data_IF_686377163991
#
_entry.id   IF_686377163991
#
_cell.length_a   1.000
_cell.length_b   1.000
_cell.length_c   1.000
_cell.angle_alpha   90.00
_cell.angle_beta   90.00
_cell.angle_gamma   90.00
#
_symmetry.space_group_name_H-M   'P 1'
#
loop_
_entity.id
_entity.type
_entity.pdbx_description
1 polymer ?
#
# COMPACT_ATOMS: atom_id res chain seq x y z
N UNK A 1 14.90 -0.08 -3.22
CA UNK A 1 15.17 1.28 -3.35
C UNK A 1 16.48 1.13 -3.07
N UNK A 2 16.58 0.93 -1.61
CA UNK A 2 17.98 0.92 -0.69
C UNK A 2 19.00 1.04 -1.32
N UNK A 3 19.20 -0.53 -2.04
CA UNK A 3 20.39 -1.15 -2.88
C UNK A 3 20.63 -0.56 -4.26
N UNK A 4 19.77 0.22 -4.86
CA UNK A 4 19.72 0.69 -6.23
C UNK A 4 20.32 1.99 -5.61
N UNK A 5 20.09 2.62 -4.12
CA UNK A 5 20.16 4.74 -4.07
C UNK A 5 22.06 4.43 -3.80
N UNK A 6 22.38 3.22 -3.04
CA UNK A 6 23.60 2.92 -2.61
C UNK A 6 24.95 3.34 -4.05
N UNK A 7 25.02 3.33 -4.80
CA UNK A 7 25.88 3.35 -5.78
C UNK A 7 25.82 4.79 -6.19
N UNK A 8 24.89 5.08 -6.81
CA UNK A 8 24.46 6.68 -7.20
C UNK A 8 25.04 7.68 -5.66
N UNK A 9 24.77 7.33 -4.64
CA UNK A 9 25.04 8.14 -3.36
C UNK A 9 26.22 8.27 -3.20
N UNK A 10 27.31 7.09 -2.99
CA UNK A 10 28.53 7.06 -2.90
C UNK A 10 29.43 7.65 -4.35
N UNK A 11 28.66 7.49 -5.52
CA UNK A 11 29.49 8.63 -7.02
C UNK A 11 29.58 9.60 -6.29
N UNK A 12 28.65 10.34 -5.37
CA UNK A 12 28.94 11.69 -4.81
C UNK A 12 29.69 12.00 -3.75
N UNK A 13 30.57 11.14 -3.33
CA UNK A 13 31.62 11.13 -2.26
C UNK A 13 33.11 10.30 -2.59
N UNK A 14 32.73 9.51 -3.58
CA UNK A 14 33.89 8.49 -4.28
C UNK A 14 34.25 8.61 -5.52
N UNK A 15 33.65 9.07 -5.95
CA UNK A 15 33.85 9.48 -7.34
C UNK A 15 32.97 8.21 -8.24
N UNK A 16 33.02 8.05 -9.65
CA UNK A 16 32.49 6.87 -10.01
C UNK A 16 33.41 4.88 -9.82
N UNK A 17 35.04 5.07 -9.31
CA UNK A 17 35.38 3.86 -8.84
C UNK A 17 34.69 3.29 -7.49
N UNK A 18 34.58 4.17 -6.87
CA UNK A 18 33.41 3.24 -5.66
C UNK A 18 32.22 3.13 -5.76
N UNK A 19 31.63 3.72 -6.72
CA UNK A 19 30.01 3.65 -7.34
C UNK A 19 30.26 2.05 -7.90
N UNK A 20 30.96 2.06 -8.99
CA UNK A 20 31.85 0.90 -9.70
C UNK A 20 31.86 -0.08 -8.74
N UNK A 21 32.51 -0.10 -7.92
CA UNK A 21 33.14 -1.48 -6.62
C UNK A 21 31.12 -1.43 -6.32
N UNK A 22 30.50 -1.12 -6.19
CA UNK A 22 29.47 -1.49 -5.58
C UNK A 22 28.45 -1.93 -6.09
N UNK A 23 28.56 -1.47 -7.58
CA UNK A 23 27.64 -2.34 -8.54
C UNK A 23 28.53 -3.57 -8.55
N UNK A 24 29.65 -4.04 -8.86
CA UNK A 24 30.11 -4.85 -8.49
C UNK A 24 30.16 -6.09 -7.44
N UNK A 25 29.65 -5.50 -6.56
CA UNK A 25 29.40 -5.85 -5.11
C UNK A 25 27.11 -6.97 -5.30
N UNK A 26 26.61 -5.91 -5.55
CA UNK A 26 25.59 -5.89 -6.48
C UNK A 26 25.42 -6.80 -7.30
N UNK A 27 25.96 -7.05 -8.33
CA UNK A 27 26.20 -8.24 -8.89
C UNK A 27 26.23 -10.02 -8.15
N UNK A 28 27.65 -9.67 -7.67
CA UNK A 28 27.34 -11.35 -6.81
C UNK A 28 25.95 -11.46 -5.91
N UNK A 29 25.81 -10.22 -5.32
CA UNK A 29 24.36 -10.65 -4.61
C UNK A 29 23.29 -10.84 -5.04
N UNK A 30 22.46 -10.41 -6.57
CA UNK A 30 21.65 -10.22 -7.09
C UNK A 30 21.56 -10.80 -7.89
N UNK A 31 22.39 -11.16 -8.77
CA UNK A 31 22.65 -12.07 -10.72
C UNK A 31 22.02 -13.41 -10.45
N UNK A 32 21.68 -14.10 -9.49
CA UNK A 32 20.94 -15.28 -9.62
C UNK A 32 19.78 -15.25 -10.70
N UNK A 33 20.02 -15.71 -11.78
CA UNK A 33 18.68 -15.97 -12.83
C UNK A 33 18.12 -16.88 -12.16
N UNK A 34 16.46 -17.13 -11.84
CA UNK A 34 15.56 -16.14 -12.14
C UNK A 34 15.50 -14.91 -11.12
N UNK A 35 15.97 -14.81 -10.06
CA UNK A 35 16.03 -13.71 -9.17
C UNK A 35 15.49 -12.09 -9.34
N UNK A 36 16.67 -11.89 -10.01
CA UNK A 36 16.33 -10.59 -10.34
C UNK A 36 15.28 -9.83 -11.41
N UNK A 37 14.53 -11.00 -12.13
CA UNK A 37 12.92 -11.01 -12.78
C UNK A 37 11.70 -10.84 -11.89
N UNK A 38 11.96 -11.37 -10.68
CA UNK A 38 10.90 -12.10 -9.98
C UNK A 38 11.08 -11.15 -8.82
N UNK A 39 12.03 -10.51 -7.91
CA UNK A 39 12.22 -9.52 -6.87
C UNK A 39 11.69 -8.51 -7.77
N UNK A 40 12.65 -7.94 -8.49
CA UNK A 40 12.42 -6.07 -9.42
C UNK A 40 10.89 -5.92 -9.67
N UNK A 41 10.87 -7.01 -10.69
CA UNK A 41 9.82 -6.68 -12.17
C UNK A 41 8.39 -7.02 -10.90
N UNK A 42 8.30 -8.06 -10.57
CA UNK A 42 7.03 -8.56 -10.18
C UNK A 42 6.06 -7.46 -8.57
N UNK A 43 7.40 -7.43 -7.43
CA UNK A 43 6.15 -6.42 -6.91
C UNK A 43 5.75 -4.70 -7.56
N UNK A 44 6.82 -4.36 -8.69
CA UNK A 44 6.50 -3.01 -9.50
C UNK A 44 5.41 -3.31 -10.11
N UNK A 45 5.20 -4.81 -10.97
CA UNK A 45 4.03 -4.80 -11.80
C UNK A 45 2.84 -5.03 -11.08
N UNK A 46 2.81 -5.82 -9.78
CA UNK A 46 1.55 -6.25 -9.63
C UNK A 46 1.23 -4.84 -8.43
N UNK A 47 2.18 -4.20 -7.79
CA UNK A 47 2.12 -2.74 -7.36
C UNK A 47 1.10 -1.45 -8.24
N UNK A 48 2.02 -1.32 -9.52
CA UNK A 48 1.11 -0.34 -10.26
C UNK A 48 -0.12 -0.76 -10.77
N UNK A 49 -0.03 -2.06 -11.47
CA UNK A 49 -1.43 -3.24 -12.05
C UNK A 49 -2.09 -2.66 -10.91
N UNK A 50 -2.49 -3.56 -9.60
CA UNK A 50 -3.64 -2.84 -8.63
C UNK A 50 -3.53 -1.55 -8.15
N UNK A 51 -2.68 -0.70 -7.95
CA UNK A 51 -3.03 0.26 -8.32
C UNK A 51 -3.67 1.60 -9.54
N UNK A 52 -3.66 1.22 -10.53
CA UNK A 52 -4.30 1.49 -11.96
C UNK A 52 -5.89 0.85 -11.82
N UNK A 53 -5.71 -0.47 -11.83
CA UNK A 53 -7.35 -1.00 -11.50
C UNK A 53 -7.98 0.01 -10.35
N UNK A 54 -7.68 -0.32 -9.74
CA UNK A 54 -8.27 0.34 -8.31
C UNK A 54 -8.81 1.99 -8.44
N UNK A 55 -8.29 2.87 -9.55
CA UNK A 55 -8.56 4.01 -10.03
C UNK A 55 -9.66 4.23 -10.95
N UNK A 56 -9.50 2.76 -12.28
CA UNK A 56 -10.69 2.70 -13.08
C UNK A 56 -11.73 1.87 -12.55
N UNK A 57 -11.61 0.94 -11.18
CA UNK A 57 -12.85 0.39 -10.78
C UNK A 57 -13.39 1.73 -10.10
N UNK A 58 -12.60 2.63 -9.52
CA UNK A 58 -13.40 3.83 -8.81
C UNK A 58 -14.27 4.82 -9.72
N UNK A 59 -13.38 5.04 -11.03
CA UNK A 59 -13.82 5.98 -12.06
C UNK A 59 -15.17 5.38 -12.62
N UNK A 60 -15.45 4.32 -12.83
CA UNK A 60 -15.99 3.41 -13.78
C UNK A 60 -17.57 3.54 -12.08
N UNK A 61 -17.24 3.02 -11.51
CA UNK A 61 -18.61 3.51 -10.01
C UNK A 61 -19.21 4.99 -9.63
N UNK A 62 -18.31 6.00 -10.06
CA UNK A 62 -18.67 7.08 -9.94
C UNK A 62 -19.99 7.53 -11.47
N UNK A 63 -18.99 7.22 -12.45
CA UNK A 63 -19.75 7.18 -13.83
C UNK A 63 -21.22 6.74 -13.73
N UNK A 64 -21.13 4.94 -12.80
CA UNK A 64 -22.67 4.77 -12.96
C UNK A 64 -23.46 5.24 -12.46
N UNK A 65 -23.13 5.45 -10.67
CA UNK A 65 -23.78 6.54 -10.15
C UNK A 65 -24.16 7.25 -10.29
N UNK A 66 -23.73 8.13 -11.04
CA UNK A 66 -23.97 9.65 -11.69
C UNK A 66 -24.87 9.14 -12.73
N UNK A 67 -25.13 8.07 -13.71
CA UNK A 67 -26.05 7.62 -14.49
C UNK A 67 -27.48 7.36 -14.19
N UNK A 68 -27.10 6.96 -12.60
CA UNK A 68 -28.83 6.95 -12.42
C UNK A 68 -29.51 8.21 -11.52
N UNK A 69 -28.43 8.83 -11.24
CA UNK A 69 -28.74 10.09 -10.53
C UNK A 69 -29.24 11.55 -11.64
N UNK A 70 -28.99 11.06 -12.78
CA UNK A 70 -29.53 12.16 -13.72
C UNK A 70 -30.91 11.88 -13.87
N UNK A 71 -31.83 11.00 -13.75
CA UNK A 71 -33.10 11.04 -13.47
C UNK A 71 -33.63 11.23 -12.45
N UNK A 72 -33.03 11.72 -11.67
CA UNK A 72 -33.73 12.22 -10.32
C UNK A 72 -32.87 13.38 -9.48
N UNK A 73 -32.64 14.89 -9.73
CA UNK A 73 -32.41 15.86 -8.80
C UNK A 73 -32.54 17.23 -10.00
N UNK A 74 -33.65 17.81 -9.81
CA UNK A 74 -34.01 19.21 -9.62
C UNK A 74 -33.30 19.41 -8.01
N UNK A 75 -32.39 20.05 -7.43
CA UNK A 75 -32.35 20.89 -6.15
C UNK A 75 -31.74 20.29 -4.80
N UNK A 76 -30.97 20.43 -4.76
CA UNK A 76 -29.75 19.92 -3.36
C UNK A 76 -28.67 19.26 -3.15
N UNK A 77 -27.76 19.48 -2.95
CA UNK A 77 -27.02 19.50 -1.79
C UNK A 77 -25.52 19.83 -2.18
N UNK A 78 -24.79 20.88 -2.05
CA UNK A 78 -23.63 20.62 -2.19
C UNK A 78 -22.87 21.13 -1.07
N UNK A 79 -21.89 20.45 -0.54
CA UNK A 79 -21.02 20.49 0.29
C UNK A 79 -21.14 20.36 2.19
N UNK A 80 -21.21 19.31 2.02
CA UNK A 80 -19.65 19.00 3.29
C UNK A 80 -19.02 17.42 3.39
N UNK A 81 -18.04 17.68 2.22
CA UNK A 81 -17.16 16.25 2.13
C UNK A 81 -15.66 17.12 2.92
N UNK A 82 -15.26 16.15 4.11
CA UNK A 82 -14.31 16.04 5.08
C UNK A 82 -12.75 15.98 4.00
N UNK A 83 -12.45 17.33 4.31
CA UNK A 83 -11.19 17.73 3.76
C UNK A 83 -10.10 17.19 4.58
N UNK A 84 -9.77 15.65 4.66
CA UNK A 84 -8.39 15.84 5.50
C UNK A 84 -7.82 14.16 4.43
N UNK A 85 -8.84 13.32 3.68
CA UNK A 85 -8.62 12.37 3.04
C UNK A 85 -7.25 12.42 1.74
N UNK A 86 -7.96 14.06 1.26
CA UNK A 86 -7.39 14.43 -0.09
C UNK A 86 -5.80 14.46 0.04
N UNK A 87 -5.59 15.10 0.85
CA UNK A 87 -4.19 15.24 1.08
C UNK A 87 -2.65 14.21 0.63
N UNK A 88 -3.05 13.28 1.40
CA UNK A 88 -2.46 11.77 0.94
C UNK A 88 -2.55 11.00 -0.52
N UNK A 89 -3.80 10.98 -0.15
CA UNK A 89 -3.90 10.54 -1.90
C UNK A 89 -3.24 11.34 -3.17
N UNK A 90 -3.71 12.55 -2.98
CA UNK A 90 -3.14 13.45 -4.25
C UNK A 90 -1.71 13.53 -3.88
N UNK A 91 -0.96 13.71 -3.14
CA UNK A 91 0.81 13.68 -3.23
C UNK A 91 1.14 12.45 -3.71
N UNK A 92 0.21 10.72 -3.49
CA UNK A 92 0.84 9.70 -4.25
C UNK A 92 0.45 9.72 -5.36
N UNK A 93 -0.67 10.23 -5.72
CA UNK A 93 -0.93 10.14 -7.48
C UNK A 93 -0.22 11.35 -8.20
N UNK A 94 0.47 12.33 -7.22
CA UNK A 94 1.14 13.37 -8.05
C UNK A 94 2.34 12.99 -8.13
N UNK A 95 3.40 12.31 -7.10
CA UNK A 95 4.25 11.57 -7.55
C UNK A 95 4.48 9.99 -8.34
N UNK A 96 3.50 9.47 -8.29
CA UNK A 96 3.08 8.26 -9.00
C UNK A 96 3.01 8.51 -10.18
N UNK A 97 2.35 9.57 -11.07
CA UNK A 97 2.60 9.91 -12.50
C UNK A 97 3.98 9.79 -12.98
N UNK A 98 4.60 11.04 -12.76
CA UNK A 98 5.99 11.03 -13.15
C UNK A 98 7.04 10.54 -12.87
N UNK A 99 6.66 9.39 -11.60
CA UNK A 99 7.76 8.12 -11.45
C UNK A 99 7.45 7.33 -12.48
N UNK A 100 6.22 7.11 -12.87
CA UNK A 100 5.97 6.09 -13.83
C UNK A 100 6.35 6.37 -15.68
N UNK A 101 6.05 7.49 -15.95
CA UNK A 101 6.85 8.15 -16.88
C UNK A 101 8.10 8.06 -16.99
N UNK A 102 8.95 8.16 -15.69
CA UNK A 102 10.59 8.62 -15.90
C UNK A 102 11.53 6.84 -15.06
N UNK A 103 10.68 6.45 -15.29
CA UNK A 103 10.69 4.90 -14.62
C UNK A 103 10.98 3.73 -15.82
N UNK A 104 9.90 3.88 -17.38
CA UNK A 104 9.90 3.07 -18.25
C UNK A 104 11.43 3.77 -18.94
N UNK A 105 11.97 5.10 -19.03
CA UNK A 105 13.04 5.53 -20.32
C UNK A 105 14.27 4.85 -19.03
N UNK A 106 14.43 5.40 -17.90
CA UNK A 106 15.21 4.35 -16.84
C UNK A 106 15.15 3.20 -17.09
N UNK A 107 14.28 2.23 -16.73
CA UNK A 107 14.34 0.99 -17.48
C UNK A 107 14.81 0.11 -18.30
N UNK A 108 14.61 1.39 -19.47
CA UNK A 108 14.80 1.13 -20.97
C UNK A 108 16.50 1.31 -21.25
N UNK A 109 17.00 2.53 -20.88
CA UNK A 109 18.26 2.57 -20.74
C UNK A 109 19.42 1.70 -19.62
N UNK A 110 18.94 1.47 -18.56
CA UNK A 110 19.86 0.66 -17.90
C UNK A 110 19.94 -0.75 -18.08
N UNK A 111 18.97 -1.13 -18.39
CA UNK A 111 18.26 -2.58 -18.06
C UNK A 111 17.79 -3.40 -19.84
N UNK A 112 16.88 -2.85 -20.62
CA UNK A 112 16.19 -3.14 -21.48
C UNK A 112 17.75 -3.15 -22.86
N UNK A 113 17.65 -1.96 -23.02
CA UNK A 113 18.68 -1.77 -24.61
C UNK A 113 20.36 -2.62 -23.96
N UNK A 114 20.65 -2.74 -22.99
CA UNK A 114 21.88 -3.56 -23.35
C UNK A 114 21.69 -4.61 -23.39
N UNK A 115 20.52 -4.99 -22.55
CA UNK A 115 20.04 -6.82 -23.25
C UNK A 115 19.83 -7.12 -24.27
N UNK A 116 19.62 -6.23 -24.76
CA UNK A 116 19.22 -6.40 -26.33
C UNK A 116 20.27 -7.59 -27.01
N UNK A 117 19.55 -8.79 -27.74
CA UNK A 117 20.46 -9.10 -28.83
C UNK A 117 20.82 -8.44 -30.15
N UNK A 118 20.40 -7.51 -30.06
CA UNK A 118 20.08 -6.63 -31.96
C UNK A 118 21.26 -5.85 -32.18
N UNK A 119 22.29 -6.01 -33.35
CA UNK A 119 23.75 -5.31 -32.95
C UNK A 119 23.31 -3.85 -33.07
N UNK A 120 24.18 -2.71 -33.07
CA UNK A 120 25.40 -3.28 -32.37
C UNK A 120 25.57 -3.79 -31.19
N UNK A 121 25.12 -3.98 -29.87
CA UNK A 121 24.99 -4.42 -28.54
C UNK A 121 24.54 -5.93 -29.12
N UNK A 122 25.95 -6.47 -28.17
CA UNK A 122 25.83 -8.00 -28.37
C UNK A 122 25.68 -9.05 -26.68
N UNK A 123 24.12 -8.33 -26.59
CA UNK A 123 23.38 -9.52 -25.74
C UNK A 123 24.30 -9.44 -24.31
N UNK A 124 24.94 -7.40 -23.77
CA UNK A 124 25.70 -7.47 -23.48
C UNK A 124 24.33 -7.14 -21.67
N UNK A 125 24.79 -8.44 -20.48
CA UNK A 125 24.54 -8.04 -19.67
C UNK A 125 23.79 -7.03 -18.31
N UNK A 126 22.67 -6.38 -18.17
CA UNK A 126 22.65 -4.70 -17.53
C UNK A 126 23.96 -4.98 -16.63
N UNK A 127 24.28 -5.65 -15.56
CA UNK A 127 25.20 -5.95 -14.73
C UNK A 127 26.99 -5.19 -15.05
N UNK A 128 27.30 -5.51 -16.68
CA UNK A 128 28.20 -5.21 -17.26
C UNK A 128 28.36 -3.63 -18.05
N UNK A 129 26.91 -2.84 -17.48
CA UNK A 129 26.96 -1.66 -17.60
C UNK A 129 27.79 -0.83 -16.30
N UNK A 130 28.20 -0.50 -16.14
CA UNK A 130 29.36 0.53 -15.53
C UNK A 130 28.71 2.01 -15.01
N UNK A 131 29.55 2.48 -14.33
CA UNK A 131 29.15 3.54 -13.60
C UNK A 131 29.24 5.04 -14.45
N UNK A 132 30.61 4.36 -15.59
CA UNK A 132 30.90 5.21 -16.79
C UNK A 132 30.18 5.58 -17.80
N UNK A 133 29.18 4.89 -17.97
CA UNK A 133 27.87 5.09 -18.78
C UNK A 133 27.29 6.11 -18.29
N UNK A 134 26.59 6.58 -17.42
CA UNK A 134 26.36 7.49 -16.41
C UNK A 134 26.40 8.55 -16.13
N UNK A 135 28.12 8.17 -16.34
CA UNK A 135 28.94 9.69 -16.29
C UNK A 135 29.20 10.21 -17.80
N UNK A 136 29.20 9.45 -18.70
CA UNK A 136 28.90 9.89 -20.19
C UNK A 136 28.00 10.62 -20.40
N UNK A 137 26.66 9.83 -20.03
CA UNK A 137 25.17 10.29 -19.98
C UNK A 137 24.82 11.85 -19.67
N UNK A 138 25.47 12.34 -18.57
CA UNK A 138 26.11 13.12 -17.19
C UNK A 138 26.71 14.17 -17.99
N UNK A 139 27.63 14.07 -18.98
CA UNK A 139 28.70 14.99 -19.14
C UNK A 139 28.39 15.32 -20.28
N UNK A 140 27.13 14.63 -21.69
CA UNK A 140 27.00 15.05 -22.76
C UNK A 140 25.69 15.65 -22.91
N UNK A 141 25.33 15.60 -21.63
CA UNK A 141 23.44 16.11 -21.93
C UNK A 141 23.04 16.23 -20.47
N UNK A 142 23.60 17.18 -19.76
CA UNK A 142 23.78 17.30 -18.26
C UNK A 142 22.63 18.09 -17.76
N UNK A 143 21.82 18.74 -18.65
CA UNK A 143 20.73 19.27 -18.20
C UNK A 143 19.61 18.14 -18.17
N UNK A 144 19.51 17.74 -19.68
CA UNK A 144 18.58 16.09 -19.32
C UNK A 144 18.52 15.00 -18.59
N UNK A 145 20.09 14.76 -18.57
CA UNK A 145 20.37 13.61 -17.69
C UNK A 145 19.95 14.07 -16.16
N UNK A 146 20.48 14.92 -16.10
CA UNK A 146 20.13 15.53 -14.08
C UNK A 146 18.53 15.80 -14.29
N UNK A 147 17.46 16.56 -14.91
CA UNK A 147 16.72 16.51 -14.70
C UNK A 147 15.77 14.98 -14.68
N UNK A 148 16.26 14.39 -15.66
CA UNK A 148 15.46 12.96 -15.76
C UNK A 148 16.07 12.00 -14.60
N UNK A 149 17.12 12.44 -13.95
CA UNK A 149 17.20 11.96 -12.25
C UNK A 149 16.92 12.18 -11.68
N UNK A 150 16.51 13.57 -11.25
CA UNK A 150 16.28 14.43 -10.13
C UNK A 150 14.37 14.18 -9.94
N UNK A 151 13.82 13.87 -11.31
CA UNK A 151 12.35 13.83 -10.91
C UNK A 151 12.56 12.65 -10.21
N UNK A 152 13.00 11.24 -10.83
CA UNK A 152 13.02 10.07 -10.61
C UNK A 152 13.36 9.91 -9.31
N UNK A 153 14.08 10.42 -8.77
CA UNK A 153 14.90 10.11 -7.53
C UNK A 153 13.82 11.51 -6.45
N UNK A 154 13.46 12.40 -6.87
CA UNK A 154 12.77 13.07 -6.25
C UNK A 154 11.03 12.84 -5.94
N UNK A 155 10.78 11.95 -7.00
CA UNK A 155 9.39 11.75 -7.22
C UNK A 155 9.12 10.67 -6.28
N UNK A 156 10.27 9.42 -6.74
CA UNK A 156 10.21 8.30 -6.03
C UNK A 156 10.13 8.04 -4.11
N UNK A 157 11.43 9.33 -3.73
CA UNK A 157 11.49 9.34 -2.38
C UNK A 157 10.47 9.90 -1.60
N UNK A 158 9.63 11.17 -2.45
CA UNK A 158 8.32 11.54 -2.32
C UNK A 158 7.30 10.78 -1.91
N UNK A 159 7.43 9.79 -3.13
CA UNK A 159 5.95 8.63 -3.14
C UNK A 159 6.10 7.26 -2.01
N UNK A 160 7.69 6.67 -1.64
CA UNK A 160 7.90 6.79 -0.51
C UNK A 160 7.10 7.14 0.90
N UNK A 161 8.39 8.20 0.83
CA UNK A 161 7.67 8.76 2.29
C UNK A 161 6.18 8.99 2.74
N UNK A 162 5.64 9.19 1.59
CA UNK A 162 4.32 9.45 2.14
C UNK A 162 3.51 8.62 2.11
N UNK A 163 3.81 7.27 0.60
CA UNK A 163 3.23 5.83 1.49
C UNK A 163 3.29 4.75 1.90
N UNK A 164 4.66 4.77 2.41
CA UNK A 164 4.97 4.04 3.69
C UNK A 164 3.85 4.23 4.86
N UNK A 165 3.35 5.40 5.36
CA UNK A 165 2.43 5.26 6.72
C UNK A 165 1.28 4.34 6.32
N UNK A 166 0.77 5.21 5.20
CA UNK A 166 -0.52 4.38 4.67
C UNK A 166 -0.43 2.95 4.43
N UNK A 167 0.71 2.39 3.95
CA UNK A 167 0.79 0.63 3.91
C UNK A 167 0.84 0.37 5.22
N UNK A 168 1.27 0.92 6.08
CA UNK A 168 1.97 0.39 7.33
C UNK A 168 0.36 0.30 8.12
N UNK A 169 -0.40 1.51 8.05
CA UNK A 169 -1.34 1.69 9.00
C UNK A 169 -2.92 0.37 8.30
N UNK A 170 -2.62 0.03 7.30
CA UNK A 170 -3.56 -0.49 6.41
C UNK A 170 -2.94 -2.17 7.20
N UNK A 171 -2.09 -3.05 6.86
CA UNK A 171 -1.75 -3.98 7.41
C UNK A 171 -1.25 -4.11 8.58
N UNK A 172 -0.91 -3.00 9.87
CA UNK A 172 -0.89 -3.34 11.09
C UNK A 172 -2.91 -3.14 11.26
N UNK A 173 -3.48 -2.51 10.71
CA UNK A 173 -4.89 -2.70 11.53
C UNK A 173 -5.85 -3.79 11.01
N UNK A 174 -5.24 -4.86 9.72
CA UNK A 174 -5.51 -5.96 9.33
C UNK A 174 -4.71 -7.03 10.25
N UNK A 175 -3.75 -6.70 11.02
CA UNK A 175 -3.04 -7.80 11.82
C UNK A 175 -3.65 -7.62 13.04
N UNK A 176 -4.13 -6.32 13.48
CA UNK A 176 -4.57 -6.27 14.83
C UNK A 176 -6.57 -6.49 14.66
N UNK A 177 -7.07 -6.81 13.33
CA UNK A 177 -8.46 -7.35 14.07
C UNK A 177 -8.22 -8.91 13.44
N UNK A 178 -7.01 -9.28 12.93
CA UNK A 178 -6.43 -10.89 12.73
C UNK A 178 -6.41 -11.53 14.14
N UNK A 179 -5.68 -10.77 15.00
CA UNK A 179 -5.26 -10.50 16.11
C UNK A 179 -6.80 -10.90 17.45
N UNK A 180 -7.17 -9.72 17.47
CA UNK A 180 -8.49 -9.77 18.22
C UNK A 180 -9.64 -10.89 17.91
N UNK A 181 -9.69 -11.23 16.59
CA UNK A 181 -10.58 -12.10 15.70
C UNK A 181 -10.19 -13.60 16.75
N UNK A 182 -9.22 -13.93 16.71
CA UNK A 182 -8.53 -15.27 17.44
C UNK A 182 -8.56 -15.03 18.99
N UNK A 183 -8.58 -13.98 19.38
CA UNK A 183 -8.37 -13.59 21.01
C UNK A 183 -10.17 -13.67 21.31
N UNK A 184 -11.25 -13.70 20.41
CA UNK A 184 -12.32 -13.91 21.03
C UNK A 184 -12.84 -14.95 20.43
N UNK A 185 -11.90 -15.81 19.56
CA UNK A 185 -12.61 -17.39 19.89
C UNK A 185 -12.13 -18.29 20.85
N UNK A 186 -10.82 -17.59 21.55
CA UNK A 186 -10.00 -17.95 22.75
C UNK A 186 -11.06 -17.90 23.96
N UNK A 187 -11.99 -16.67 24.05
CA UNK A 187 -12.36 -16.50 24.99
C UNK A 187 -14.06 -17.05 25.13
N UNK A 188 -14.41 -17.63 23.89
CA UNK A 188 -16.02 -18.48 23.95
C UNK A 188 -16.01 -20.04 24.23
N UNK A 189 -14.47 -20.15 24.06
CA UNK A 189 -13.86 -22.17 24.46
C UNK A 189 -14.16 -21.96 25.86
N UNK A 190 -14.25 -20.81 26.60
CA UNK A 190 -13.77 -21.01 28.29
C UNK A 190 -15.63 -20.99 29.24
N UNK A 191 -16.64 -20.53 27.99
CA UNK A 191 -17.71 -20.15 28.87
C UNK A 191 -18.28 -21.66 28.64
N UNK A 192 -17.67 -22.94 29.40
CA UNK A 192 -18.79 -24.04 30.11
C UNK A 192 -20.06 -23.58 31.03
N UNK A 193 -20.81 -22.80 30.52
CA UNK A 193 -22.03 -22.53 30.74
C UNK A 193 -22.41 -23.94 31.60
N UNK A 194 -22.10 -24.43 32.65
CA UNK A 194 -22.69 -25.32 34.05
C UNK A 194 -24.01 -25.30 33.70
N UNK A 195 -24.94 -25.51 32.70
CA UNK A 195 -26.60 -25.10 32.86
C UNK A 195 -26.54 -25.86 34.58
N UNK A 196 -27.30 -25.54 35.05
CA UNK A 196 -27.85 -25.88 36.40
C UNK A 196 -28.64 -26.99 36.12
N UNK A 197 -28.58 -27.87 36.51
CA UNK A 197 -29.68 -28.94 36.37
C UNK A 197 -30.89 -28.30 36.88
N UNK A 198 -31.86 -27.99 36.54
CA UNK A 198 -33.17 -27.50 37.34
C UNK A 198 -33.75 -28.81 38.41
N UNK A 199 -33.40 -27.95 39.38
CA UNK A 199 -33.69 -28.99 40.42
C UNK A 199 -35.72 -28.33 40.32
N UNK A 200 -36.12 -29.45 40.16
CA UNK A 200 -37.53 -29.55 40.03
C UNK A 200 -37.76 -28.65 41.41
N UNK A 201 -39.19 -27.82 41.48
CA UNK A 201 -40.05 -27.07 42.59
C UNK A 201 -40.25 -28.21 43.49
N UNK A 202 -39.41 -28.72 44.69
CA UNK A 202 -40.44 -28.97 45.96
C UNK A 202 -41.39 -28.28 45.76
N UNK A 203 -42.45 -28.89 45.25
CA UNK A 203 -44.24 -28.81 45.79
C UNK A 203 -44.69 -29.07 47.28
N UNK A 204 -44.65 -27.91 48.18
CA UNK A 204 -45.03 -27.21 49.52
C UNK A 204 -46.47 -27.66 49.64
N UNK A 205 -47.41 -28.15 49.82
CA UNK A 205 -48.60 -27.38 50.14
C UNK A 205 -48.74 -26.55 51.05
N UNK A 206 -49.30 -25.48 50.48
CA UNK A 206 -49.54 -24.55 51.68
C UNK A 206 -51.17 -24.49 51.55
N UNK A 207 -51.68 -25.06 52.83
CA UNK A 207 -53.13 -25.53 52.96
C UNK A 207 -53.39 -23.89 53.83
N UNK A 208 -53.93 -22.94 53.78
CA UNK A 208 -53.99 -21.80 54.71
C UNK A 208 -54.78 -20.20 53.78
N UNK A 209 -56.07 -20.50 53.47
CA UNK A 209 -57.03 -19.32 54.45
C UNK A 209 -57.15 -17.93 53.63
N UNK A 210 -58.10 -17.67 52.57
CA UNK A 210 -58.30 -16.30 52.81
C UNK A 210 -58.20 -15.61 54.19
N UNK A 211 -57.77 -14.33 53.88
CA UNK A 211 -58.53 -13.42 54.11
C UNK A 211 -57.39 -11.89 54.74
N UNK A 212 -58.35 -11.13 54.31
CA UNK A 212 -57.42 -9.48 54.47
C UNK A 212 -56.15 -9.36 54.09
N UNK A 213 -56.07 -8.42 53.09
CA UNK A 213 -55.91 -6.46 53.17
C UNK A 213 -56.16 -5.60 51.87
N UNK A 214 -57.12 -4.93 52.06
CA UNK A 214 -57.05 -3.71 51.44
C UNK A 214 -55.76 -2.10 51.95
N UNK A 215 -55.63 -1.94 50.96
CA UNK A 215 -54.55 -0.93 50.53
C UNK A 215 -55.39 0.42 49.87
N UNK A 216 -55.32 1.39 50.33
CA UNK A 216 -55.87 2.70 49.20
C UNK A 216 -54.71 2.95 47.82
N UNK A 217 -55.38 3.53 47.01
CA UNK A 217 -54.81 4.67 46.50
C UNK A 217 -54.46 5.76 46.83
N UNK A 218 -53.22 5.69 46.56
CA UNK A 218 -52.09 7.15 47.02
C UNK A 218 -52.44 7.76 45.34
N UNK A 219 -52.94 9.09 45.66
CA UNK A 219 -52.35 9.80 44.49
C UNK A 219 -50.96 10.95 44.76
N UNK A 220 -50.53 11.02 43.19
CA UNK A 220 -49.67 12.08 43.54
C UNK A 220 -49.89 12.82 42.35
N UNK A 221 -49.58 14.28 42.44
CA UNK A 221 -49.75 15.40 42.20
C UNK A 221 -48.37 15.69 40.68
#
# INVERSE_FOLDING_TARGET
MLIHLSAPALASIGGTDVANQVMLLGREYYHGVPQEKLLAFLPITIHVGASLSKRVLKLGRRLAVRSEKKGNRTVQESANSGTNSLTASNVLVRTGYPLLLMLIPHIATHRLIPSSPVPPISSISPSELDYTFVHFGLRNWPIRSWLMYAVLVGAGITHVIHGMPVVWRQTALKLLKKTRAIHSESRIGTSWYISPKVGGPIYIPFDGDENDLRIPDVGVL
#
